data_IF_294417976187
#
_entry.id   IF_294417976187
#
_cell.length_a   1.000
_cell.length_b   1.000
_cell.length_c   1.000
_cell.angle_alpha   90.00
_cell.angle_beta   90.00
_cell.angle_gamma   90.00
#
_symmetry.space_group_name_H-M   'P 1'
#
loop_
_entity.id
_entity.type
_entity.pdbx_description
1 polymer ?
#
# COMPACT_ATOMS: atom_id res chain seq x y z
N UNK A 1 5.72 6.20 -13.63
CA UNK A 1 6.25 6.31 -12.54
C UNK A 1 7.08 5.71 -11.63
N UNK A 2 8.13 6.27 -10.90
CA UNK A 2 8.78 5.10 -10.54
C UNK A 2 8.48 4.60 -9.28
N UNK A 3 8.53 3.22 -9.40
CA UNK A 3 8.46 2.08 -8.48
C UNK A 3 9.31 1.14 -7.71
N UNK A 4 9.89 1.42 -6.32
CA UNK A 4 11.23 0.78 -6.07
C UNK A 4 11.01 0.02 -4.25
N UNK A 5 11.54 -0.49 -4.21
CA UNK A 5 11.56 -1.50 -2.65
C UNK A 5 12.63 -0.98 -1.79
N UNK A 6 13.26 0.06 -2.70
CA UNK A 6 14.57 0.62 -1.86
C UNK A 6 14.23 1.61 -1.16
N UNK A 7 14.59 2.06 -0.33
CA UNK A 7 13.95 3.41 0.70
C UNK A 7 14.33 4.95 -0.15
N UNK A 8 15.46 4.56 -0.90
CA UNK A 8 15.95 6.20 -1.91
C UNK A 8 16.56 5.62 -3.34
N UNK A 9 16.61 6.44 -4.22
CA UNK A 9 16.49 6.08 -5.60
C UNK A 9 18.07 6.88 -6.24
N UNK A 10 19.27 5.64 -6.03
CA UNK A 10 20.05 6.49 -6.27
C UNK A 10 20.47 6.93 -7.64
N UNK A 11 21.19 8.44 -7.95
CA UNK A 11 20.56 9.24 -8.69
C UNK A 11 19.78 9.75 -8.95
N UNK A 12 19.24 10.01 -7.65
CA UNK A 12 17.64 11.08 -7.49
C UNK A 12 17.61 11.92 -6.57
N UNK A 13 17.44 12.56 -6.53
CA UNK A 13 17.35 13.38 -4.91
C UNK A 13 15.48 13.63 -4.92
N UNK A 14 15.08 13.45 -3.30
CA UNK A 14 13.85 13.47 -3.08
C UNK A 14 13.64 14.91 -2.33
N UNK A 15 12.45 15.83 -3.65
CA UNK A 15 12.09 16.72 -3.43
C UNK A 15 11.42 17.12 -2.57
N UNK A 16 10.61 16.58 -2.54
CA UNK A 16 9.05 16.26 -1.63
C UNK A 16 8.43 15.00 -1.24
N UNK A 17 8.00 14.60 0.26
CA UNK A 17 7.57 13.35 0.84
C UNK A 17 5.86 13.38 0.88
N UNK A 18 4.98 12.51 -0.01
CA UNK A 18 3.71 13.23 0.06
C UNK A 18 2.57 11.74 1.24
N UNK A 19 3.53 11.17 1.81
CA UNK A 19 3.15 10.54 2.63
C UNK A 19 3.04 9.15 2.10
N UNK A 20 2.18 7.91 2.96
CA UNK A 20 2.00 6.56 2.17
C UNK A 20 1.00 6.55 1.72
N UNK A 21 1.06 5.56 1.01
CA UNK A 21 0.06 5.80 -0.47
C UNK A 21 -0.25 3.46 -0.55
N UNK A 22 -1.58 3.48 -0.46
CA UNK A 22 -1.56 2.00 -1.08
C UNK A 22 -2.46 1.54 -1.74
N UNK A 23 -2.52 -0.10 -2.37
CA UNK A 23 -3.72 -0.31 -2.97
C UNK A 23 -3.81 -1.72 -2.25
N UNK A 24 -5.42 -2.23 -2.30
CA UNK A 24 -5.72 -3.56 -1.63
C UNK A 24 -6.76 -3.96 -3.15
N UNK A 25 -6.66 -5.48 -2.54
CA UNK A 25 -7.99 -6.04 -3.31
C UNK A 25 -8.36 -7.15 -2.23
N UNK A 26 -9.41 -7.91 -2.41
CA UNK A 26 -9.95 -9.20 -1.55
C UNK A 26 -10.24 -9.90 -2.68
N UNK A 27 -9.85 -11.49 -2.48
CA UNK A 27 -10.05 -12.36 -3.59
C UNK A 27 -10.98 -13.56 -2.80
N UNK A 28 -12.00 -14.07 -3.29
CA UNK A 28 -12.54 -14.92 -2.86
C UNK A 28 -12.03 -16.67 -2.93
N UNK A 29 -11.74 -17.17 -1.56
CA UNK A 29 -11.28 -18.72 -1.46
C UNK A 29 -12.25 -19.67 -2.79
N UNK A 30 -13.85 -19.32 -2.83
CA UNK A 30 -14.23 -19.87 -3.98
C UNK A 30 -14.02 -20.45 -5.24
N UNK A 31 -13.55 -18.90 -5.73
CA UNK A 31 -12.64 -18.65 -6.91
C UNK A 31 -11.45 -19.83 -6.80
N UNK A 32 -10.97 -19.96 -5.91
CA UNK A 32 -9.86 -20.83 -5.58
C UNK A 32 -10.46 -22.32 -6.12
N UNK A 33 -11.49 -22.84 -4.57
CA UNK A 33 -11.82 -24.35 -4.75
C UNK A 33 -12.36 -24.82 -6.24
N UNK A 34 -13.05 -24.11 -6.83
CA UNK A 34 -13.61 -24.50 -8.17
C UNK A 34 -11.80 -24.74 -8.86
N UNK A 35 -11.02 -24.04 -9.08
CA UNK A 35 -9.76 -24.70 -9.86
C UNK A 35 -9.12 -25.52 -9.30
N UNK A 36 -8.93 -25.84 -7.63
CA UNK A 36 -8.33 -26.87 -7.70
C UNK A 36 -9.03 -28.34 -7.37
N UNK A 37 -10.37 -28.37 -7.20
CA UNK A 37 -10.96 -29.31 -7.84
C UNK A 37 -10.78 -29.46 -9.30
N UNK A 38 -10.21 -29.02 -10.35
CA UNK A 38 -10.06 -29.08 -11.33
C UNK A 38 -8.45 -29.34 -11.75
N UNK A 39 -8.08 -29.41 -11.03
CA UNK A 39 -6.23 -29.57 -11.22
C UNK A 39 -5.90 -31.07 -10.56
N UNK A 40 -7.03 -31.67 -9.20
CA UNK A 40 -6.08 -32.69 -8.32
C UNK A 40 -5.83 -33.70 -9.81
N UNK A 41 -6.05 -33.80 -10.80
CA UNK A 41 -5.43 -34.85 -12.01
C UNK A 41 -4.02 -35.00 -12.21
N UNK A 42 -3.38 -33.45 -12.22
CA UNK A 42 -1.97 -32.74 -13.00
C UNK A 42 -1.06 -32.80 -12.12
N UNK A 43 -0.14 -33.71 -11.41
CA UNK A 43 0.74 -33.60 -10.63
C UNK A 43 1.55 -32.74 -9.96
N UNK A 44 1.69 -32.59 -8.53
CA UNK A 44 3.02 -31.93 -8.10
C UNK A 44 3.40 -30.56 -8.47
N UNK A 45 2.71 -30.06 -9.38
CA UNK A 45 3.47 -28.81 -10.48
C UNK A 45 2.66 -26.99 -9.60
N UNK A 46 3.38 -26.17 -10.44
CA UNK A 46 2.56 -25.03 -10.48
C UNK A 46 1.24 -25.09 -10.59
N UNK A 47 -0.05 -24.71 -9.71
CA UNK A 47 -1.25 -24.39 -10.45
C UNK A 47 -1.61 -22.95 -10.89
N UNK A 48 -1.03 -22.97 -12.28
CA UNK A 48 -0.70 -21.89 -13.44
C UNK A 48 -2.02 -20.73 -13.17
N UNK A 49 -3.18 -21.54 -13.02
CA UNK A 49 -4.56 -20.81 -12.72
C UNK A 49 -4.76 -19.76 -11.30
N UNK A 50 -4.15 -20.45 -10.60
CA UNK A 50 -3.52 -19.51 -9.20
C UNK A 50 -2.58 -18.27 -9.22
N UNK A 51 -1.45 -19.42 -9.77
CA UNK A 51 -0.42 -18.00 -10.13
C UNK A 51 -1.11 -16.72 -10.72
N UNK A 52 -1.77 -17.36 -11.85
CA UNK A 52 -2.23 -16.07 -12.60
C UNK A 52 -3.61 -15.13 -11.79
N UNK A 53 -4.10 -15.87 -10.81
CA UNK A 53 -4.91 -14.90 -9.72
C UNK A 53 -3.76 -14.33 -9.09
N UNK A 54 -2.58 -14.47 -8.45
CA UNK A 54 -1.76 -14.18 -7.92
C UNK A 54 -1.24 -13.28 -8.61
N UNK A 55 -0.91 -12.95 -9.98
CA UNK A 55 -0.36 -11.96 -10.52
C UNK A 55 -1.09 -10.94 -10.99
N UNK A 56 -2.36 -11.54 -11.47
CA UNK A 56 -3.51 -10.41 -11.65
C UNK A 56 -4.05 -9.45 -10.40
N UNK A 57 -3.81 -9.66 -9.26
CA UNK A 57 -3.78 -9.24 -7.64
C UNK A 57 -2.83 -8.42 -7.43
N UNK A 58 -1.67 -8.77 -8.11
CA UNK A 58 -0.63 -8.14 -7.89
C UNK A 58 -0.67 -6.50 -8.61
N UNK A 59 -1.36 -6.50 -9.68
CA UNK A 59 -0.76 -5.44 -10.97
C UNK A 59 -1.92 -4.92 -10.33
N UNK A 60 -3.63 -5.24 -10.01
CA UNK A 60 -4.53 -4.57 -9.31
C UNK A 60 -4.08 -3.63 -8.56
N UNK A 61 -3.87 -4.15 -7.11
CA UNK A 61 -3.16 -3.11 -6.42
C UNK A 61 -1.98 -2.10 -6.58
N UNK A 62 -0.78 -2.59 -7.11
CA UNK A 62 -0.12 -1.97 -7.98
C UNK A 62 -0.64 -0.80 -8.69
N UNK A 63 -1.59 -0.67 -9.78
CA UNK A 63 -2.28 0.25 -10.33
C UNK A 63 -2.93 1.11 -9.50
N UNK A 64 -3.42 0.58 -8.32
CA UNK A 64 -4.38 1.73 -7.67
C UNK A 64 -3.49 2.56 -6.63
N UNK A 65 -2.09 1.46 -6.32
CA UNK A 65 -1.15 2.67 -5.13
C UNK A 65 -1.09 3.59 -6.36
N UNK A 66 -0.07 2.95 -7.48
CA UNK A 66 0.39 4.62 -8.25
C UNK A 66 -0.65 5.31 -8.41
N UNK A 67 -1.45 5.07 -9.24
CA UNK A 67 -2.86 5.98 -9.19
C UNK A 67 -3.45 7.00 -8.20
N UNK A 68 -3.10 6.46 -6.70
CA UNK A 68 -3.26 7.50 -5.71
C UNK A 68 -1.61 8.38 -5.30
N UNK A 69 -0.86 7.84 -5.71
CA UNK A 69 0.14 8.50 -5.38
C UNK A 69 0.52 9.66 -6.60
N UNK A 70 -0.19 9.35 -7.61
CA UNK A 70 -0.29 10.23 -9.04
C UNK A 70 -1.14 11.73 -8.52
N UNK A 71 -2.09 10.75 -7.50
CA UNK A 71 -3.40 12.30 -7.53
C UNK A 71 -2.71 13.21 -6.32
N UNK A 72 -1.70 12.68 -5.47
CA UNK A 72 -1.01 13.04 -4.82
C UNK A 72 0.09 13.91 -5.04
N UNK A 73 0.25 13.94 -6.52
CA UNK A 73 1.64 15.16 -7.50
C UNK A 73 2.74 14.02 -7.32
N UNK A 74 2.61 12.75 -6.74
CA UNK A 74 4.23 12.08 -6.43
C UNK A 74 4.61 11.79 -8.16
N UNK A 75 5.95 11.17 -8.45
CA UNK A 75 6.19 10.46 -9.76
C UNK A 75 6.76 9.88 -9.14
N UNK A 76 6.92 8.86 -7.98
CA UNK A 76 8.11 8.04 -7.50
C UNK A 76 7.16 7.40 -6.35
N UNK A 77 7.44 5.95 -5.63
CA UNK A 77 6.80 5.69 -4.79
C UNK A 77 8.28 4.72 -4.22
N UNK A 78 8.30 5.23 -2.77
CA UNK A 78 9.68 4.24 -2.93
C UNK A 78 9.30 3.04 -1.60
N UNK A 79 10.46 2.55 -1.04
CA UNK A 79 9.67 1.41 0.08
C UNK A 79 8.93 0.86 -0.17
N UNK A 80 8.60 0.55 -1.25
CA UNK A 80 7.22 -0.29 -1.58
C UNK A 80 7.10 -2.16 -1.02
N UNK A 81 6.23 -2.56 -0.66
CA UNK A 81 6.22 -4.05 -0.10
C UNK A 81 4.63 -4.66 -0.64
N UNK A 82 4.93 -5.42 -0.40
CA UNK A 82 3.64 -6.17 -0.76
C UNK A 82 3.32 -6.81 0.45
N UNK A 83 2.00 -6.90 1.20
CA UNK A 83 1.15 -7.88 2.40
C UNK A 83 0.17 -8.60 1.63
N UNK A 84 -0.13 -9.70 2.72
CA UNK A 84 -1.46 -10.69 2.13
C UNK A 84 -1.22 -11.13 3.51
N UNK A 85 -2.90 -11.16 3.57
CA UNK A 85 -3.59 -11.72 4.58
C UNK A 85 -5.12 -11.95 4.56
N UNK A 86 -5.35 -13.45 5.35
CA UNK A 86 -6.84 -13.73 5.20
C UNK A 86 -7.78 -13.37 5.93
N UNK A 87 -8.97 -13.25 5.15
CA UNK A 87 -9.57 -12.60 5.85
C UNK A 87 -11.08 -13.62 6.02
N UNK A 88 -11.18 -13.71 7.11
CA UNK A 88 -11.75 -14.95 7.96
C UNK A 88 -11.39 -16.02 6.80
N UNK A 89 -12.02 -17.52 6.69
CA UNK A 89 -12.10 -18.58 6.11
C UNK A 89 -12.04 -18.42 4.78
N UNK A 90 -12.85 -17.49 4.25
CA UNK A 90 -13.67 -17.39 2.77
C UNK A 90 -12.84 -16.08 1.52
N UNK A 91 -11.97 -15.71 2.27
CA UNK A 91 -11.34 -14.72 1.68
C UNK A 91 -9.16 -14.26 1.83
N UNK A 92 -8.89 -14.02 0.64
CA UNK A 92 -7.60 -13.30 1.20
C UNK A 92 -7.14 -12.05 0.18
N UNK A 93 -6.44 -11.05 1.35
CA UNK A 93 -6.32 -9.90 0.48
C UNK A 93 -5.24 -9.83 0.11
N UNK A 94 -4.60 -9.30 -0.86
CA UNK A 94 -3.07 -8.70 -1.31
C UNK A 94 -3.61 -6.83 -1.12
N UNK A 95 -2.18 -6.52 0.06
CA UNK A 95 -2.30 -5.33 -0.28
C UNK A 95 -1.03 -4.39 -1.19
N UNK A 96 -0.39 -3.55 -2.13
CA UNK A 96 0.33 -3.12 -2.27
C UNK A 96 0.97 -1.70 -1.10
N UNK A 97 1.78 -1.13 -0.69
CA UNK A 97 1.62 0.05 0.09
C UNK A 97 3.27 0.63 -0.15
N UNK A 98 3.26 1.71 0.22
CA UNK A 98 4.87 2.12 0.08
C UNK A 98 4.69 4.00 0.65
N UNK A 99 5.94 4.75 0.33
CA UNK A 99 5.94 6.02 0.44
C UNK A 99 5.57 7.01 -0.84
N UNK A 100 4.98 7.99 -1.20
CA UNK A 100 4.97 8.62 -2.29
C UNK A 100 5.75 10.30 -1.83
N UNK A 101 6.48 10.62 -3.17
CA UNK A 101 6.96 10.86 -2.92
C UNK A 101 7.82 11.79 -4.96
N UNK A 102 8.04 13.10 -4.18
CA UNK A 102 8.65 13.52 -6.11
C UNK A 102 10.39 13.86 -6.24
N UNK A 103 10.63 12.79 -6.33
CA UNK A 103 11.88 12.69 -7.04
C UNK A 103 12.25 13.33 -8.37
N UNK A 104 13.60 14.14 -8.14
CA UNK A 104 14.41 14.44 -9.30
C UNK A 104 15.28 13.93 -9.46
N UNK A 105 15.89 13.76 -11.35
CA UNK A 105 17.15 13.06 -11.20
C UNK A 105 18.30 14.24 -10.97
N UNK A 106 19.34 13.42 -10.73
CA UNK A 106 20.61 14.50 -10.13
C UNK A 106 21.23 14.76 -11.47
N UNK A 107 21.92 16.01 -11.68
CA UNK A 107 22.37 16.31 -12.63
C UNK A 107 24.00 16.14 -13.01
N UNK A 108 24.31 16.40 -14.09
CA UNK A 108 26.08 16.16 -14.14
C UNK A 108 27.04 16.99 -13.06
N UNK A 109 27.75 16.51 -12.92
CA UNK A 109 28.61 17.72 -11.89
C UNK A 109 27.69 17.68 -10.23
N UNK A 110 26.97 17.24 -10.28
CA UNK A 110 25.88 17.10 -8.49
C UNK A 110 26.30 16.21 -7.96
N UNK A 111 26.74 15.73 -6.71
CA UNK A 111 27.20 14.69 -5.59
C UNK A 111 26.06 13.77 -5.50
N UNK A 112 26.29 12.55 -6.34
CA UNK A 112 25.58 11.32 -6.19
C UNK A 112 24.77 10.79 -7.85
N UNK A 113 24.96 11.66 -8.86
CA UNK A 113 25.14 11.54 -9.61
C UNK A 113 25.02 10.39 -10.40
N UNK A 114 24.56 9.33 -11.40
CA UNK A 114 24.50 8.30 -11.94
C UNK A 114 24.76 8.40 -13.49
N UNK A 115 25.28 7.66 -14.42
CA UNK A 115 25.03 7.78 -15.68
C UNK A 115 23.57 7.88 -16.07
N UNK A 116 22.87 6.90 -15.63
CA UNK A 116 21.19 7.46 -15.93
C UNK A 116 20.54 8.42 -15.54
N UNK A 117 21.01 9.35 -14.62
CA UNK A 117 20.19 10.20 -13.92
C UNK A 117 20.88 11.51 -14.29
N UNK A 118 22.13 11.65 -15.19
CA UNK A 118 22.70 12.38 -15.91
C UNK A 118 21.38 12.68 -17.60
N UNK A 119 21.64 11.58 -17.90
CA UNK A 119 21.09 11.15 -19.32
C UNK A 119 19.10 11.64 -18.59
N UNK A 120 18.99 11.63 -17.62
CA UNK A 120 17.38 11.58 -17.10
C UNK A 120 17.03 13.20 -17.00
N UNK A 121 18.44 13.42 -16.08
CA UNK A 121 18.09 15.44 -16.20
C UNK A 121 18.30 15.80 -17.52
N UNK A 122 18.59 15.48 -18.62
CA UNK A 122 18.37 16.06 -20.08
C UNK A 122 16.94 16.33 -20.37
N UNK A 123 15.84 15.87 -19.89
CA UNK A 123 14.63 16.19 -20.48
C UNK A 123 13.99 17.11 -19.42
N UNK A 124 13.52 18.03 -19.53
CA UNK A 124 13.15 19.25 -18.87
C UNK A 124 11.50 18.89 -18.21
N UNK A 125 10.79 17.71 -18.61
CA UNK A 125 9.90 17.16 -17.92
C UNK A 125 10.56 16.48 -16.65
N UNK A 126 11.09 16.05 -16.66
CA UNK A 126 11.66 15.25 -15.41
C UNK A 126 12.25 16.10 -14.18
N UNK A 127 12.81 17.16 -14.74
CA UNK A 127 13.72 17.81 -13.67
C UNK A 127 12.21 19.39 -12.94
N UNK A 128 11.31 18.81 -13.14
CA UNK A 128 10.26 19.96 -13.20
C UNK A 128 10.56 20.05 -11.90
N UNK A 129 9.90 21.38 -11.12
CA UNK A 129 9.49 21.20 -9.71
C UNK A 129 8.00 20.80 -9.20
N UNK A 130 8.45 20.06 -8.03
CA UNK A 130 7.04 19.49 -7.57
C UNK A 130 5.82 20.02 -7.52
N UNK A 131 4.26 19.50 -7.97
CA UNK A 131 3.33 20.40 -7.76
C UNK A 131 2.89 20.96 -6.31
N UNK A 132 2.51 21.97 -6.43
CA UNK A 132 2.17 22.69 -5.29
C UNK A 132 1.09 22.05 -4.44
N UNK A 133 1.35 21.23 -2.92
CA UNK A 133 0.74 20.70 -2.37
C UNK A 133 -1.18 21.02 -2.32
N UNK A 134 -1.85 20.41 -2.90
CA UNK A 134 -3.27 20.88 -3.14
C UNK A 134 -4.17 21.09 -1.78
N UNK A 135 -4.08 21.99 -1.36
CA UNK A 135 -4.80 21.90 0.32
C UNK A 135 -5.90 21.70 0.76
N UNK A 136 -6.79 21.49 -0.98
CA UNK A 136 -8.42 20.85 -1.15
C UNK A 136 -9.02 19.42 -1.54
N UNK A 137 -7.73 18.78 -1.79
CA UNK A 137 -7.47 17.74 -1.94
C UNK A 137 -8.35 16.36 -1.07
N UNK A 138 -9.55 16.02 -1.10
CA UNK A 138 -9.98 15.18 -0.59
C UNK A 138 -9.31 14.14 -0.01
N UNK A 139 -8.61 13.49 1.39
CA UNK A 139 -8.43 12.20 1.36
C UNK A 139 -8.81 11.21 0.31
N UNK A 140 -7.87 9.90 -0.06
CA UNK A 140 -8.75 9.18 -0.87
C UNK A 140 -10.27 8.78 -0.12
N UNK A 141 -11.20 8.84 -0.93
CA UNK A 141 -12.40 8.11 -0.32
C UNK A 141 -11.66 6.46 -0.06
N UNK A 142 -11.89 6.39 1.13
CA UNK A 142 -11.69 4.80 1.43
C UNK A 142 -12.50 3.89 0.42
N UNK A 143 -11.67 2.53 0.08
CA UNK A 143 -12.48 1.47 -0.54
C UNK A 143 -14.26 1.12 -0.95
N UNK A 144 -14.61 1.86 -2.07
CA UNK A 144 -16.26 2.26 -2.18
C UNK A 144 -16.43 3.35 -2.75
N UNK A 145 -15.93 4.33 -3.37
CA UNK A 145 -16.27 5.37 -4.01
C UNK A 145 -16.62 5.52 -5.61
N UNK A 146 -16.17 4.25 -6.18
CA UNK A 146 -17.11 3.87 -7.86
C UNK A 146 -18.14 3.11 -7.77
N UNK A 147 -18.81 3.24 -7.76
CA UNK A 147 -20.36 2.75 -8.36
C UNK A 147 -20.28 1.10 -8.58
N UNK A 148 -20.86 0.88 -7.34
CA UNK A 148 -21.25 -0.53 -6.97
C UNK A 148 -22.33 -0.90 -8.46
N UNK A 149 -21.49 -0.86 -9.26
CA UNK A 149 -22.84 -2.11 -10.20
C UNK A 149 -22.87 -3.25 -9.93
N UNK A 150 -24.18 -3.32 -9.60
CA UNK A 150 -24.90 -4.68 -8.76
C UNK A 150 -24.77 -5.48 -9.78
N UNK A 151 -23.46 -6.35 -9.09
CA UNK A 151 -23.54 -8.06 -9.68
C UNK A 151 -24.86 -8.45 -9.01
N UNK A 152 -25.63 -8.87 -9.19
CA UNK A 152 -26.96 -9.13 -8.28
C UNK A 152 -26.11 -10.66 -7.88
N UNK A 153 -26.76 -11.21 -6.44
CA UNK A 153 -26.77 -12.40 -5.80
C UNK A 153 -26.14 -12.83 -5.17
N UNK A 154 -25.09 -11.96 -3.88
CA UNK A 154 -24.95 -13.15 -2.89
C UNK A 154 -26.57 -13.05 -1.54
N UNK A 155 -27.05 -14.06 -1.74
CA UNK A 155 -28.02 -14.71 -1.22
C UNK A 155 -27.66 -15.03 0.06
N UNK A 156 -28.45 -14.55 1.11
CA UNK A 156 -28.40 -15.12 2.57
C UNK A 156 -27.53 -15.71 3.35
N UNK A 157 -27.54 -14.22 4.47
CA UNK A 157 -26.31 -14.59 5.28
C UNK A 157 -26.91 -15.54 6.16
N UNK A 158 -25.49 -16.77 6.36
CA UNK A 158 -25.92 -17.83 7.64
C UNK A 158 -26.28 -17.22 8.97
N UNK A 159 -27.25 -18.00 9.05
CA UNK A 159 -27.62 -17.09 11.24
C UNK A 159 -26.86 -16.92 11.61
N UNK A 160 -26.86 -16.31 13.00
CA UNK A 160 -25.59 -15.92 13.80
C UNK A 160 -26.15 -16.99 14.66
N UNK A 161 -24.84 -17.47 15.31
CA UNK A 161 -24.83 -17.87 16.85
C UNK A 161 -24.43 -17.01 18.05
N UNK A 162 -25.62 -16.83 18.70
CA UNK A 162 -25.48 -16.02 20.12
C UNK A 162 -24.44 -14.73 20.43
N UNK A 163 -25.13 -14.05 20.94
CA UNK A 163 -24.91 -12.77 21.85
C UNK A 163 -23.17 -13.10 22.18
N UNK A 164 -22.48 -11.92 21.93
CA UNK A 164 -21.72 -11.05 22.47
C UNK A 164 -22.26 -10.67 23.88
N UNK A 165 -22.04 -11.21 25.17
CA UNK A 165 -22.11 -10.36 26.48
C UNK A 165 -21.29 -9.16 26.03
N UNK A 166 -22.24 -7.91 26.87
CA UNK A 166 -21.87 -6.74 27.15
C UNK A 166 -20.23 -6.60 27.28
N UNK A 167 -19.46 -5.72 26.64
CA UNK A 167 -18.02 -5.67 26.70
C UNK A 167 -18.02 -4.93 28.20
N UNK A 168 -17.32 -4.66 28.71
CA UNK A 168 -17.11 -3.61 30.07
C UNK A 168 -16.73 -2.33 29.86
N UNK A 169 -17.67 -1.77 30.10
CA UNK A 169 -17.10 0.11 29.60
C UNK A 169 -15.70 0.75 30.45
N UNK A 170 -15.13 1.34 29.42
CA UNK A 170 -13.52 1.66 30.01
C UNK A 170 -13.54 1.82 31.25
N UNK A 171 -12.39 1.76 32.05
CA UNK A 171 -12.12 2.18 33.12
C UNK A 171 -12.34 3.79 33.23
N UNK A 172 -12.30 4.75 34.62
CA UNK A 172 -12.69 5.85 34.42
C UNK A 172 -11.03 6.12 33.97
N UNK A 173 -10.80 7.67 34.03
CA UNK A 173 -9.34 8.42 33.68
C UNK A 173 -8.72 8.66 34.80
N UNK A 174 -7.87 7.43 35.82
CA UNK A 174 -6.97 7.91 36.66
C UNK A 174 -6.27 9.29 35.95
N UNK A 175 -6.00 10.22 36.88
CA UNK A 175 -5.17 11.57 36.77
C UNK A 175 -3.68 10.56 36.38
N UNK A 176 -2.66 11.10 35.80
CA UNK A 176 -1.54 11.28 35.42
C UNK A 176 -0.88 12.03 36.53
N UNK A 177 -0.62 11.65 37.41
CA UNK A 177 -0.02 11.68 38.80
C UNK A 177 1.78 11.80 38.01
N UNK A 178 2.50 12.58 37.51
CA UNK A 178 3.85 13.39 36.94
C UNK A 178 5.09 12.84 37.92
N UNK A 179 5.84 11.86 37.86
CA UNK A 179 7.10 11.57 38.27
C UNK A 179 7.63 13.09 38.90
N UNK A 180 7.79 13.02 40.90
CA UNK A 180 8.88 14.00 40.58
C UNK A 180 10.37 14.10 40.06
N UNK A 181 10.50 15.13 39.21
CA UNK A 181 11.92 15.50 39.08
C UNK A 181 13.36 15.05 39.26
N UNK A 182 13.44 13.84 39.42
CA UNK A 182 14.86 13.16 40.12
C UNK A 182 16.35 13.33 39.01
N UNK A 183 17.31 13.87 39.66
CA UNK A 183 18.33 14.07 38.65
C UNK A 183 19.18 13.55 38.24
N UNK A 184 19.90 13.10 37.41
CA UNK A 184 20.45 12.31 36.74
C UNK A 184 22.17 12.53 37.48
N UNK A 185 22.70 11.88 38.11
CA UNK A 185 23.99 11.88 38.08
C UNK A 185 24.89 10.54 37.60
N UNK A 186 25.53 10.62 36.82
CA UNK A 186 26.56 10.17 36.13
C UNK A 186 27.78 9.18 37.22
N UNK A 187 27.59 7.91 36.94
CA UNK A 187 28.79 7.12 37.82
C UNK A 187 29.81 6.55 37.17
N UNK A 188 30.93 6.77 37.53
CA UNK A 188 32.35 6.15 36.65
C UNK A 188 32.66 5.25 36.29
#
# INVERSE_FOLDING_TARGET
MIVVTTNEIPGYRIDAVMGEVMGLTVRSANIGQNFVASFRSIGGGEVTEYTRLVYESRQEVMNRMTVEAQRRGANAVIGMRFDTGDIAQAFSEVCAYGTAVYATPIGEGEQGHTKQSVEQAKNPANVAPAPAPNPGQPQAPGYGGASAQQHGGYGQQPGQPGGYGQQPGPPPAGGYQQPPAGGYQPGY
#
